data_IF_193762671230
#
_entry.id   IF_193762671230
#
_cell.length_a   1.000
_cell.length_b   1.000
_cell.length_c   1.000
_cell.angle_alpha   90.00
_cell.angle_beta   90.00
_cell.angle_gamma   90.00
#
_symmetry.space_group_name_H-M   'P 1'
#
loop_
_entity.id
_entity.type
_entity.pdbx_description
1 polymer ?
#
# COMPACT_ATOMS: atom_id res chain seq x y z
N UNK A 1 -12.45 -22.67 24.50
CA UNK A 1 -11.62 -22.92 23.20
C UNK A 1 -11.12 -21.44 22.52
N UNK A 2 -10.21 -21.07 23.16
CA UNK A 2 -9.31 -19.62 23.23
C UNK A 2 -9.13 -19.58 21.86
N UNK A 3 -10.03 -18.30 20.75
CA UNK A 3 -9.60 -18.15 19.63
C UNK A 3 -8.53 -16.65 19.46
N UNK A 4 -7.57 -16.99 20.18
CA UNK A 4 -6.19 -16.11 20.21
C UNK A 4 -5.91 -15.60 18.58
N UNK A 5 -6.49 -14.66 18.75
CA UNK A 5 -6.49 -13.98 17.12
C UNK A 5 -5.43 -12.94 17.17
N UNK A 6 -4.15 -13.71 16.73
CA UNK A 6 -3.19 -12.68 16.64
C UNK A 6 -3.48 -11.26 15.68
N UNK A 7 -2.83 -10.73 16.32
CA UNK A 7 -2.85 -9.11 15.67
C UNK A 7 -2.33 -8.95 15.13
N UNK A 8 -1.84 -9.85 13.49
CA UNK A 8 -2.41 -9.39 12.42
C UNK A 8 -3.60 -9.01 11.97
N UNK A 9 -4.33 -7.59 11.95
CA UNK A 9 -4.80 -6.89 11.44
C UNK A 9 -4.33 -6.99 9.74
N UNK A 10 -4.92 -7.95 9.21
CA UNK A 10 -4.92 -8.50 7.78
C UNK A 10 -3.86 -6.94 7.03
N UNK A 11 -2.83 -7.45 7.46
CA UNK A 11 -1.77 -7.27 6.95
C UNK A 11 -1.33 -7.51 5.33
N UNK A 12 -2.16 -7.15 4.45
CA UNK A 12 -1.86 -7.43 3.00
C UNK A 12 -0.24 -7.36 2.98
N UNK A 13 -0.01 -8.28 2.28
CA UNK A 13 1.44 -7.66 1.61
C UNK A 13 1.19 -6.36 1.06
N UNK A 14 1.92 -5.86 0.89
CA UNK A 14 1.79 -4.82 -0.21
C UNK A 14 2.39 -5.53 -1.61
N UNK A 15 0.84 -5.77 -2.23
CA UNK A 15 0.77 -6.09 -3.82
C UNK A 15 0.74 -5.08 -4.15
N UNK A 16 1.92 -5.09 -4.73
CA UNK A 16 2.71 -4.47 -5.72
C UNK A 16 1.78 -3.32 -6.57
N UNK A 17 1.17 -2.61 -6.71
CA UNK A 17 0.70 -2.08 -7.49
C UNK A 17 1.62 -1.16 -8.74
N UNK A 18 2.19 -2.07 -9.37
CA UNK A 18 2.44 -1.84 -10.83
C UNK A 18 1.35 -1.98 -11.11
N UNK A 19 1.65 -0.65 -12.37
CA UNK A 19 0.01 -0.41 -13.62
C UNK A 19 -0.58 -1.64 -14.36
N UNK A 20 0.10 -2.59 -13.79
CA UNK A 20 -0.89 -3.81 -15.04
C UNK A 20 -1.12 -4.84 -13.72
N UNK A 21 -2.61 -4.88 -13.06
CA UNK A 21 -2.77 -6.20 -13.18
C UNK A 21 -3.31 -7.67 -13.91
N UNK A 22 -2.31 -8.08 -13.81
CA UNK A 22 -2.37 -9.81 -14.74
C UNK A 22 -4.31 -10.23 -14.05
N UNK A 23 -4.47 -10.46 -15.41
CA UNK A 23 -5.76 -11.42 -15.59
C UNK A 23 -5.30 -12.93 -14.72
N UNK A 24 -5.50 -13.15 -13.41
CA UNK A 24 -5.29 -14.84 -13.19
C UNK A 24 -6.50 -15.55 -14.27
N UNK A 25 -5.78 -16.38 -14.97
CA UNK A 25 -7.05 -17.45 -15.21
C UNK A 25 -7.75 -18.17 -14.01
N UNK A 26 -8.73 -18.57 -13.78
CA UNK A 26 -9.03 -19.15 -12.73
C UNK A 26 -8.77 -20.96 -13.14
N UNK A 27 -8.04 -21.68 -12.73
CA UNK A 27 -8.06 -23.30 -12.81
C UNK A 27 -9.22 -23.99 -12.40
N UNK A 28 -9.50 -24.85 -13.09
CA UNK A 28 -10.62 -25.74 -13.21
C UNK A 28 -10.56 -26.51 -12.26
N UNK A 29 -11.56 -26.78 -11.30
CA UNK A 29 -12.29 -28.02 -10.49
C UNK A 29 -13.54 -27.37 -9.65
N UNK A 30 -14.44 -27.49 -10.09
CA UNK A 30 -15.67 -28.15 -8.86
C UNK A 30 -16.51 -29.03 -9.93
N UNK A 31 -17.15 -29.69 -9.25
CA UNK A 31 -18.14 -30.94 -9.68
C UNK A 31 -19.46 -30.46 -9.07
N UNK A 32 -20.34 -30.98 -10.12
CA UNK A 32 -21.71 -30.98 -10.72
C UNK A 32 -22.63 -30.33 -9.61
N UNK A 33 -23.81 -29.39 -9.98
CA UNK A 33 -25.46 -29.71 -10.08
C UNK A 33 -25.63 -29.21 -10.89
N UNK A 34 -27.17 -29.06 -11.65
CA UNK A 34 -27.63 -28.74 -12.47
C UNK A 34 -28.92 -27.62 -11.75
N UNK A 35 -28.82 -26.71 -12.67
CA UNK A 35 -29.56 -25.60 -12.09
C UNK A 35 -30.09 -25.36 -13.53
N UNK A 36 -31.26 -25.43 -13.44
CA UNK A 36 -32.82 -24.89 -14.76
C UNK A 36 -32.69 -23.51 -14.95
N UNK A 37 -32.01 -23.11 -16.72
CA UNK A 37 -31.78 -21.79 -17.15
C UNK A 37 -33.05 -20.84 -17.22
N UNK A 38 -33.33 -20.13 -17.01
CA UNK A 38 -33.86 -19.00 -17.26
C UNK A 38 -33.28 -18.13 -17.91
N UNK A 39 -33.49 -17.65 -19.46
CA UNK A 39 -33.55 -16.67 -20.14
C UNK A 39 -32.10 -16.09 -20.39
N UNK A 40 -31.49 -16.98 -21.26
CA UNK A 40 -30.18 -16.42 -22.43
C UNK A 40 -29.86 -16.14 -23.55
N UNK A 41 -30.09 -14.50 -23.69
CA UNK A 41 -30.39 -14.18 -24.87
C UNK A 41 -29.23 -13.72 -25.46
N UNK A 42 -28.23 -14.81 -26.26
CA UNK A 42 -27.23 -15.38 -26.76
C UNK A 42 -27.51 -15.98 -28.32
N UNK A 43 -27.22 -14.59 -29.56
CA UNK A 43 -27.68 -15.47 -30.59
C UNK A 43 -26.65 -16.17 -30.90
N UNK A 44 -27.52 -17.21 -31.99
CA UNK A 44 -26.63 -18.40 -32.18
C UNK A 44 -25.50 -18.20 -33.16
N UNK A 45 -24.33 -18.66 -32.45
CA UNK A 45 -22.88 -18.71 -33.28
C UNK A 45 -23.55 -19.58 -35.12
N UNK A 46 -22.91 -19.09 -35.89
CA UNK A 46 -23.29 -19.95 -36.92
C UNK A 46 -21.82 -20.76 -37.13
N UNK A 47 -22.55 -21.80 -37.69
CA UNK A 47 -20.90 -22.88 -38.37
C UNK A 47 -20.96 -23.08 -39.26
N UNK A 48 -20.11 -22.08 -39.78
CA UNK A 48 -18.85 -22.41 -40.96
C UNK A 48 -18.10 -21.58 -41.14
N UNK A 49 -17.14 -21.84 -42.17
CA UNK A 49 -16.13 -21.41 -42.00
C UNK A 49 -15.82 -20.52 -43.46
N UNK A 50 -16.78 -19.88 -43.93
CA UNK A 50 -16.71 -19.10 -45.15
C UNK A 50 -17.43 -18.03 -45.00
N UNK A 51 -16.54 -16.96 -45.15
CA UNK A 51 -16.66 -15.86 -44.88
C UNK A 51 -16.25 -14.45 -43.65
N UNK A 52 -14.79 -14.77 -43.39
CA UNK A 52 -13.86 -14.48 -42.98
C UNK A 52 -13.55 -12.81 -43.00
N UNK A 53 -14.33 -12.03 -43.95
CA UNK A 53 -14.67 -11.09 -44.59
C UNK A 53 -15.57 -10.03 -44.76
N UNK A 54 -16.44 -10.22 -43.02
CA UNK A 54 -17.35 -9.75 -42.16
C UNK A 54 -17.03 -8.30 -41.65
N UNK A 55 -17.09 -7.15 -42.42
CA UNK A 55 -16.52 -5.82 -42.51
C UNK A 55 -15.88 -5.30 -41.03
N UNK A 56 -14.76 -5.12 -41.66
CA UNK A 56 -14.47 -4.33 -40.56
C UNK A 56 -15.03 -3.08 -40.21
N UNK A 57 -15.88 -2.36 -40.94
CA UNK A 57 -16.49 -1.22 -40.31
C UNK A 57 -17.70 -1.41 -39.79
N UNK A 58 -18.06 -2.94 -39.26
CA UNK A 58 -18.91 -3.48 -39.08
C UNK A 58 -18.51 -3.28 -37.04
N UNK A 59 -17.78 -4.36 -37.19
CA UNK A 59 -16.64 -3.93 -36.18
C UNK A 59 -16.27 -2.83 -35.80
N UNK A 60 -15.48 -1.64 -36.37
CA UNK A 60 -15.66 -0.81 -36.05
C UNK A 60 -16.56 0.51 -35.51
N UNK A 61 -17.90 0.03 -36.31
CA UNK A 61 -19.30 0.64 -35.61
C UNK A 61 -19.58 -0.15 -34.11
N UNK A 62 -19.58 -1.08 -34.26
CA UNK A 62 -19.68 -1.73 -33.00
C UNK A 62 -18.74 -1.61 -31.82
N UNK A 63 -17.89 -1.15 -31.90
CA UNK A 63 -16.40 -0.36 -31.34
C UNK A 63 -16.96 0.88 -30.98
N UNK A 64 -17.27 2.05 -32.20
CA UNK A 64 -18.34 2.95 -31.89
C UNK A 64 -19.27 3.40 -31.04
N UNK A 65 -19.64 2.23 -31.22
CA UNK A 65 -21.10 2.32 -30.99
C UNK A 65 -21.10 2.03 -29.32
N UNK A 66 -19.84 1.57 -28.75
CA UNK A 66 -19.57 0.92 -27.62
C UNK A 66 -18.89 2.28 -26.70
N UNK A 67 -18.41 2.80 -27.52
CA UNK A 67 -17.14 3.70 -27.00
C UNK A 67 -18.35 5.31 -26.72
N UNK A 68 -19.21 5.27 -27.85
CA UNK A 68 -20.35 6.66 -27.82
C UNK A 68 -21.33 6.67 -26.48
N UNK A 69 -21.07 5.08 -25.91
CA UNK A 69 -22.44 4.76 -24.36
C UNK A 69 -21.43 5.17 -23.24
N UNK A 70 -20.15 5.45 -23.24
CA UNK A 70 -19.18 6.06 -22.33
C UNK A 70 -19.06 7.26 -21.70
N UNK A 71 -19.49 7.91 -20.54
CA UNK A 71 -19.33 9.56 -20.44
C UNK A 71 -18.00 9.87 -20.85
N UNK A 72 -17.82 10.44 -21.45
CA UNK A 72 -16.53 10.87 -21.73
C UNK A 72 -15.79 11.58 -20.49
N UNK A 73 -14.62 10.85 -20.79
CA UNK A 73 -13.69 11.05 -19.14
C UNK A 73 -13.82 11.91 -18.99
N UNK A 74 -13.96 13.18 -17.96
CA UNK A 74 -14.22 14.17 -17.24
C UNK A 74 -12.78 14.36 -17.43
N UNK A 75 -12.14 15.77 -18.65
CA UNK A 75 -10.65 15.89 -19.00
C UNK A 75 -10.48 16.55 -17.68
N UNK A 76 -11.05 17.22 -16.40
CA UNK A 76 -10.05 17.89 -15.72
C UNK A 76 -9.84 16.47 -14.43
N UNK A 77 -10.66 15.12 -14.80
CA UNK A 77 -10.50 13.95 -13.69
C UNK A 77 -9.38 13.42 -14.41
N UNK A 78 -9.17 13.60 -15.59
CA UNK A 78 -7.78 12.39 -15.99
C UNK A 78 -6.57 13.39 -15.56
N UNK A 79 -6.63 14.86 -15.98
CA UNK A 79 -5.68 15.99 -15.57
C UNK A 79 -5.52 15.61 -14.13
N UNK A 80 -5.72 15.69 -13.42
CA UNK A 80 -5.85 15.32 -11.57
C UNK A 80 -5.46 13.64 -11.67
N UNK A 81 -5.70 12.84 -11.77
CA UNK A 81 -5.47 11.70 -11.97
C UNK A 81 -3.91 11.89 -12.56
N UNK A 82 -3.53 11.89 -13.67
CA UNK A 82 -1.94 12.24 -14.25
C UNK A 82 -1.03 12.85 -13.13
N UNK A 83 -1.76 14.34 -13.07
CA UNK A 83 -0.57 14.98 -11.51
C UNK A 83 -0.78 13.90 -10.42
N UNK A 84 -1.45 13.37 -10.00
CA UNK A 84 -1.38 12.31 -9.08
C UNK A 84 -0.94 11.00 -9.08
N UNK A 85 -0.96 10.44 -10.50
CA UNK A 85 0.14 9.50 -10.22
C UNK A 85 1.93 9.98 -10.72
N UNK A 86 1.98 11.18 -11.09
CA UNK A 86 3.10 12.01 -10.93
C UNK A 86 3.93 11.77 -9.84
N UNK A 87 2.50 12.32 -8.58
CA UNK A 87 3.05 12.47 -7.51
C UNK A 87 3.90 10.67 -6.69
N UNK A 88 3.59 10.14 -7.65
CA UNK A 88 4.21 8.23 -6.89
C UNK A 88 4.75 7.77 -8.07
N UNK A 89 6.19 7.98 -7.59
CA UNK A 89 7.40 7.24 -8.23
C UNK A 89 7.74 5.58 -7.59
N UNK A 90 7.05 5.40 -7.04
CA UNK A 90 7.03 3.87 -6.63
C UNK A 90 8.48 3.96 -5.53
N UNK A 91 9.04 3.13 -5.15
CA UNK A 91 10.37 3.04 -3.95
C UNK A 91 10.95 3.16 -5.06
N UNK A 92 12.15 3.95 -4.77
CA UNK A 92 13.13 4.01 -5.42
C UNK A 92 14.34 3.43 -5.69
N UNK A 93 14.67 2.82 -7.17
CA UNK A 93 15.35 2.16 -7.73
C UNK A 93 16.76 2.07 -6.47
N UNK A 94 17.36 0.33 -6.17
CA UNK A 94 18.28 0.16 -5.38
C UNK A 94 18.08 0.85 -3.87
N UNK A 95 17.13 0.87 -3.31
CA UNK A 95 16.76 1.31 -2.19
C UNK A 95 17.09 -0.20 -1.46
N UNK A 96 18.09 -0.34 -0.75
CA UNK A 96 18.39 -1.32 -0.24
C UNK A 96 18.12 -0.72 1.35
N UNK A 97 16.80 -2.17 1.89
CA UNK A 97 16.88 -1.91 3.65
C UNK A 97 17.44 -3.10 4.19
N UNK A 98 18.16 -2.57 4.90
CA UNK A 98 18.91 -3.83 5.83
C UNK A 98 18.42 -4.95 6.62
N UNK A 99 18.19 -6.15 5.99
CA UNK A 99 17.62 -6.72 6.55
C UNK A 99 17.98 -6.81 8.45
N UNK A 100 17.60 -7.95 9.48
CA UNK A 100 17.73 -9.04 10.70
C UNK A 100 19.32 -9.14 10.55
N UNK A 101 20.56 -9.38 11.18
CA UNK A 101 21.54 -10.67 11.04
C UNK A 101 21.04 -11.85 11.47
N UNK A 102 19.89 -11.94 12.11
CA UNK A 102 19.15 -13.19 11.91
C UNK A 102 18.66 -14.02 10.40
N UNK A 103 18.17 -13.16 9.39
CA UNK A 103 17.77 -13.46 8.48
C UNK A 103 18.90 -13.74 6.99
N UNK A 104 19.68 -12.76 7.35
CA UNK A 104 21.07 -12.79 6.53
C UNK A 104 21.50 -14.59 6.47
N UNK A 105 22.34 -14.91 5.11
CA UNK A 105 23.26 -16.05 5.31
C UNK A 105 24.17 -15.63 5.99
N UNK A 106 24.99 -16.63 6.09
CA UNK A 106 25.96 -16.57 7.27
C UNK A 106 27.29 -15.80 7.11
N UNK A 107 27.98 -15.38 7.78
CA UNK A 107 28.66 -14.02 7.41
C UNK A 107 30.23 -14.49 6.80
N UNK A 108 30.49 -16.09 6.88
CA UNK A 108 31.40 -16.62 5.85
C UNK A 108 31.14 -16.91 4.47
N UNK A 109 29.66 -17.14 4.08
CA UNK A 109 29.60 -16.93 3.11
C UNK A 109 29.86 -15.73 1.52
N UNK A 110 29.50 -15.93 0.65
CA UNK A 110 30.33 -14.82 -0.56
C UNK A 110 29.34 -13.93 -0.53
N UNK A 111 27.79 -14.86 -0.22
CA UNK A 111 26.48 -14.11 -0.40
C UNK A 111 26.40 -12.77 0.55
N UNK A 112 27.07 -13.27 1.76
CA UNK A 112 26.66 -12.33 3.07
C UNK A 112 27.63 -10.99 2.29
N UNK A 113 28.93 -10.97 2.30
CA UNK A 113 29.87 -9.80 1.32
C UNK A 113 29.15 -9.35 0.31
N UNK A 114 28.61 -10.28 -0.48
CA UNK A 114 28.03 -9.33 -2.13
C UNK A 114 26.98 -8.88 -1.50
N UNK A 115 25.80 -9.01 -0.46
CA UNK A 115 24.98 -8.51 0.26
C UNK A 115 25.17 -6.92 1.13
N UNK A 116 26.19 -7.49 1.70
CA UNK A 116 26.72 -5.99 2.35
C UNK A 116 27.80 -5.18 1.73
N UNK A 117 28.63 -5.44 0.16
CA UNK A 117 28.71 -4.92 -0.38
C UNK A 117 27.80 -3.77 -1.47
N UNK A 118 26.65 -4.26 -1.97
CA UNK A 118 25.49 -3.59 -2.41
C UNK A 118 25.14 -2.88 -1.25
N UNK A 119 25.11 -3.08 0.03
CA UNK A 119 24.20 -1.99 1.35
C UNK A 119 25.12 -1.06 1.06
N UNK A 120 26.69 -1.05 1.25
CA UNK A 120 27.78 -0.13 1.23
C UNK A 120 27.69 0.78 0.10
N UNK A 121 27.64 -0.03 -1.24
CA UNK A 121 27.20 0.99 -2.72
C UNK A 121 26.04 1.79 -3.03
N UNK A 122 24.88 1.39 -1.96
CA UNK A 122 23.65 2.17 -1.97
C UNK A 122 23.94 3.09 -0.82
N UNK A 123 24.61 3.13 -0.25
CA UNK A 123 24.97 4.32 1.07
C UNK A 123 26.00 5.54 0.24
N UNK A 124 26.43 5.03 -0.35
CA UNK A 124 27.62 5.26 -1.36
C UNK A 124 26.79 6.59 -2.70
N UNK A 125 26.30 5.86 -3.19
CA UNK A 125 25.09 6.23 -3.91
C UNK A 125 24.35 7.32 -3.89
N UNK A 126 23.60 6.72 -2.30
CA UNK A 126 22.91 7.66 -1.52
C UNK A 126 23.39 8.84 -1.30
N UNK A 127 24.25 8.82 -0.54
CA UNK A 127 25.20 10.09 -0.67
C UNK A 127 25.36 10.81 -1.83
N UNK A 128 26.14 10.31 -3.26
CA UNK A 128 26.14 11.45 -4.50
C UNK A 128 24.65 11.87 -4.90
N UNK A 129 23.38 10.92 -4.81
CA UNK A 129 22.24 11.36 -5.47
C UNK A 129 21.50 12.26 -4.68
N UNK A 130 22.13 12.66 -3.49
CA UNK A 130 21.88 13.93 -2.56
C UNK A 130 22.67 15.46 -2.44
N UNK A 131 23.95 14.55 -3.02
CA UNK A 131 24.71 16.09 -3.78
C UNK A 131 23.97 16.07 -5.19
N UNK A 132 24.20 15.55 -5.82
CA UNK A 132 23.20 15.84 -7.29
C UNK A 132 22.16 16.90 -7.00
N UNK A 133 21.00 16.24 -5.92
CA UNK A 133 19.66 16.80 -6.03
C UNK A 133 19.60 18.17 -5.42
N UNK A 134 20.51 18.40 -4.35
CA UNK A 134 21.45 19.75 -3.78
C UNK A 134 21.41 20.90 -5.10
N UNK A 135 22.12 20.43 -6.33
CA UNK A 135 22.69 21.41 -7.48
C UNK A 135 21.33 21.61 -8.17
N UNK A 136 20.27 20.04 -7.75
CA UNK A 136 19.01 21.15 -8.37
C UNK A 136 17.95 22.36 -7.96
N UNK A 137 18.48 22.09 -6.60
CA UNK A 137 17.83 23.62 -5.94
C UNK A 137 18.74 24.29 -5.47
N UNK A 138 19.70 24.31 -5.36
CA UNK A 138 21.00 25.60 -5.36
C UNK A 138 21.73 25.54 -6.47
N UNK A 139 21.64 26.00 -7.08
CA UNK A 139 22.52 26.10 -8.66
C UNK A 139 23.60 27.00 -8.25
N UNK A 140 23.96 27.62 -7.51
CA UNK A 140 25.11 28.93 -7.35
C UNK A 140 26.06 28.97 -5.96
N UNK A 141 27.50 28.39 -5.94
CA UNK A 141 28.46 28.30 -5.41
C UNK A 141 28.75 26.85 -4.35
N UNK A 142 29.56 27.16 -3.82
CA UNK A 142 30.21 25.88 -3.15
C UNK A 142 29.69 25.19 -2.02
N UNK A 143 28.46 25.53 -2.09
CA UNK A 143 27.55 24.98 -0.69
C UNK A 143 26.54 23.90 -1.51
N UNK A 144 26.51 24.11 -3.02
CA UNK A 144 25.45 23.43 -4.10
C UNK A 144 26.29 21.45 -3.84
N UNK A 145 27.52 21.67 -3.53
CA UNK A 145 28.54 20.38 -3.64
C UNK A 145 28.26 19.60 -2.27
N UNK A 146 28.23 20.32 -1.26
CA UNK A 146 27.85 19.38 -0.10
C UNK A 146 26.25 18.97 0.21
N UNK A 147 26.09 17.74 0.80
CA UNK A 147 24.73 16.79 0.70
C UNK A 147 24.04 17.84 1.29
N UNK A 148 22.44 17.79 1.51
CA UNK A 148 21.16 18.77 1.61
C UNK A 148 21.48 18.40 3.35
N UNK A 149 21.75 17.16 3.88
CA UNK A 149 21.46 16.91 5.31
C UNK A 149 22.77 16.30 6.35
N UNK A 150 23.53 17.08 5.77
CA UNK A 150 24.77 17.10 6.78
C UNK A 150 24.31 16.90 7.89
N UNK A 151 23.64 17.90 8.79
CA UNK A 151 23.43 18.25 10.39
C UNK A 151 21.95 17.66 10.26
N UNK A 152 20.79 17.56 9.48
CA UNK A 152 19.17 18.32 9.76
C UNK A 152 18.71 16.44 10.38
N UNK A 153 19.66 15.69 10.25
CA UNK A 153 19.45 14.20 10.47
C UNK A 153 18.37 14.24 11.84
N UNK A 154 18.17 14.59 12.63
CA UNK A 154 17.72 14.67 13.79
C UNK A 154 16.15 15.43 13.70
N UNK A 155 15.92 15.98 12.89
CA UNK A 155 14.90 16.71 11.85
C UNK A 155 13.84 15.89 11.42
N UNK A 156 14.70 15.20 10.31
CA UNK A 156 13.93 14.35 9.73
C UNK A 156 13.30 13.04 10.70
N UNK A 157 14.24 12.52 11.56
CA UNK A 157 13.60 11.65 12.64
C UNK A 157 12.81 11.96 13.15
N UNK A 158 12.86 13.12 13.96
CA UNK A 158 11.34 14.32 14.51
C UNK A 158 10.45 14.18 13.80
N UNK A 159 10.38 14.69 12.28
CA UNK A 159 9.52 14.53 11.52
C UNK A 159 8.83 13.13 11.03
N UNK A 160 9.34 12.03 11.00
CA UNK A 160 8.72 10.75 10.85
C UNK A 160 8.70 10.20 11.99
N UNK A 161 8.57 10.66 13.04
CA UNK A 161 8.26 9.89 14.80
C UNK A 161 6.49 10.81 14.37
N UNK A 162 6.82 12.09 14.49
CA UNK A 162 5.27 12.67 13.90
C UNK A 162 4.10 12.32 13.26
N UNK A 163 4.86 12.27 11.79
CA UNK A 163 3.98 11.45 10.70
C UNK A 163 3.21 10.34 10.95
N UNK A 164 4.50 9.69 11.48
CA UNK A 164 3.85 8.13 12.14
C UNK A 164 3.14 8.06 13.34
N UNK A 165 2.95 8.92 14.49
CA UNK A 165 1.91 9.07 15.48
C UNK A 165 0.79 10.14 15.00
N UNK A 166 0.75 10.62 13.64
CA UNK A 166 -0.31 11.33 13.02
C UNK A 166 -1.22 10.61 12.12
N UNK A 167 -0.18 9.62 11.65
CA UNK A 167 -0.94 8.21 10.73
C UNK A 167 -1.61 7.21 11.72
N UNK A 168 -1.59 6.75 12.36
CA UNK A 168 -2.13 6.17 13.04
C UNK A 168 -2.78 6.47 13.79
N UNK A 169 -3.05 7.53 14.17
CA UNK A 169 -4.42 8.61 15.03
C UNK A 169 -5.88 9.01 14.60
N UNK A 170 -5.23 8.97 12.96
CA UNK A 170 -6.18 8.99 11.91
C UNK A 170 -7.02 8.11 11.66
N UNK A 171 -5.64 6.95 11.08
CA UNK A 171 -6.27 5.97 11.06
C UNK A 171 -7.29 4.83 11.64
N UNK A 172 -6.87 5.06 13.35
CA UNK A 172 -8.02 5.00 14.20
C UNK A 172 -9.05 5.57 14.59
N UNK A 173 -8.92 6.66 14.48
CA UNK A 173 -9.95 7.84 13.80
C UNK A 173 -11.48 7.61 13.01
N UNK A 174 -10.80 6.84 11.75
CA UNK A 174 -11.24 6.67 10.42
C UNK A 174 -11.33 8.30 9.73
N UNK A 175 -10.82 8.72 9.68
CA UNK A 175 -10.26 10.15 9.43
C UNK A 175 -10.06 10.25 7.72
N UNK A 176 -10.55 9.88 6.97
CA UNK A 176 -9.67 9.78 5.63
C UNK A 176 -9.59 11.17 4.86
N UNK A 177 -10.48 12.44 4.77
CA UNK A 177 -9.77 13.75 4.69
C UNK A 177 -8.64 14.30 5.05
N UNK A 178 -8.35 13.91 6.54
CA UNK A 178 -6.94 14.05 6.85
C UNK A 178 -6.05 13.58 6.63
N UNK A 179 -5.86 12.38 6.26
CA UNK A 179 -5.25 11.04 5.79
C UNK A 179 -4.57 11.59 4.55
N UNK A 180 -5.23 12.17 3.87
CA UNK A 180 -5.11 12.62 2.13
C UNK A 180 -3.93 13.65 2.37
N UNK A 181 -4.20 14.46 3.69
CA UNK A 181 -3.42 15.68 3.30
C UNK A 181 -1.50 15.12 3.82
N UNK A 182 -1.77 14.25 4.69
CA UNK A 182 -0.11 14.05 4.80
C UNK A 182 0.49 12.46 4.01
N UNK A 183 -0.75 11.36 3.23
CA UNK A 183 -0.07 11.20 2.66
C UNK A 183 -0.35 10.71 1.20
N UNK A 184 0.44 10.10 0.01
CA UNK A 184 0.32 10.68 -1.49
C UNK A 184 -1.21 9.80 -1.56
N UNK A 185 -1.40 10.19 -2.87
CA UNK A 185 -3.09 10.06 -2.95
C UNK A 185 -3.01 8.63 -2.99
N UNK A 186 -2.00 7.30 -3.70
CA UNK A 186 -2.31 6.02 -3.86
C UNK A 186 -2.63 5.18 -2.36
N UNK A 187 -1.44 5.69 -1.62
CA UNK A 187 -1.62 5.23 -0.19
C UNK A 187 -3.26 5.94 0.73
N UNK A 188 -3.66 6.61 0.18
CA UNK A 188 -4.96 7.50 0.95
C UNK A 188 -5.97 6.84 0.19
N UNK A 189 -5.81 6.67 -0.83
CA UNK A 189 -6.84 5.94 -1.32
C UNK A 189 -7.33 4.31 -1.08
N UNK A 190 -5.96 3.43 -0.80
CA UNK A 190 -6.17 2.06 -0.20
C UNK A 190 -6.59 2.49 1.13
N UNK A 191 -6.28 3.51 1.88
CA UNK A 191 -6.68 3.65 3.52
C UNK A 191 -8.43 3.60 3.48
N UNK A 192 -8.39 4.71 2.69
CA UNK A 192 -10.24 5.03 2.54
C UNK A 192 -10.90 3.66 2.36
N UNK A 193 -10.49 2.62 1.23
CA UNK A 193 -10.97 1.60 0.99
C UNK A 193 -10.85 0.75 2.48
N UNK A 194 -10.08 0.47 3.13
CA UNK A 194 -9.54 -0.05 4.37
C UNK A 194 -10.51 0.41 5.55
N UNK A 195 -10.81 2.02 5.36
CA UNK A 195 -11.48 2.51 6.66
C UNK A 195 -12.96 2.03 6.31
N UNK A 196 -13.29 2.23 4.27
CA UNK A 196 -14.74 1.46 4.88
C UNK A 196 -15.08 0.05 4.56
N UNK A 197 -14.40 -0.59 4.37
CA UNK A 197 -14.28 -1.82 4.47
C UNK A 197 -14.13 -2.29 6.30
N UNK A 198 -13.58 -1.69 6.67
CA UNK A 198 -13.69 -1.91 8.75
C UNK A 198 -15.45 -2.22 9.21
N UNK A 199 -16.11 -1.35 8.42
CA UNK A 199 -17.48 -1.11 9.16
C UNK A 199 -18.11 -0.43 10.48
N UNK A 200 -18.53 -0.73 11.47
CA UNK A 200 -18.84 -0.24 12.63
C UNK A 200 -17.88 -0.50 13.70
N UNK A 201 -16.74 -1.05 13.27
CA UNK A 201 -15.61 -0.86 14.54
C UNK A 201 -15.08 0.25 14.91
N UNK A 202 -14.78 0.64 16.61
CA UNK A 202 -14.43 1.22 16.98
C UNK A 202 -12.74 1.19 17.12
N UNK A 203 -11.84 1.33 16.83
CA UNK A 203 -10.32 1.40 16.87
C UNK A 203 -9.70 2.08 17.58
N UNK A 204 -8.87 2.25 18.66
CA UNK A 204 -8.49 3.25 19.31
C UNK A 204 -6.45 2.84 19.25
N UNK A 205 -5.36 3.66 19.18
CA UNK A 205 -4.39 3.52 18.75
C UNK A 205 -3.53 4.33 19.80
N UNK A 206 -2.92 3.80 20.73
CA UNK A 206 -1.55 4.25 21.66
C UNK A 206 -0.11 4.07 21.50
N UNK A 207 0.34 5.06 21.60
CA UNK A 207 1.54 4.81 21.51
C UNK A 207 2.15 5.35 22.71
N UNK A 208 3.23 4.16 23.45
CA UNK A 208 3.79 4.43 24.65
C UNK A 208 5.25 5.17 24.47
N UNK A 209 6.00 4.54 23.48
CA UNK A 209 7.02 5.16 23.60
C UNK A 209 8.29 4.23 22.30
N UNK A 210 8.55 4.94 21.58
CA UNK A 210 9.45 4.74 21.01
C UNK A 210 11.24 4.43 21.05
N UNK A 211 11.44 3.21 20.87
CA UNK A 211 12.60 2.51 21.84
C UNK A 211 14.08 2.98 20.50
N UNK A 212 13.43 3.49 19.28
CA UNK A 212 14.57 3.57 18.33
C UNK A 212 14.20 3.93 17.23
N UNK A 213 14.51 5.17 16.93
CA UNK A 213 14.56 5.44 15.15
C UNK A 213 15.58 6.21 14.67
N UNK A 214 16.08 5.40 13.10
CA UNK A 214 17.41 5.17 12.50
C UNK A 214 16.75 5.33 11.18
N UNK A 215 17.80 6.45 10.46
CA UNK A 215 17.55 6.37 9.15
C UNK A 215 18.23 5.44 8.59
N UNK A 216 17.49 4.25 7.38
CA UNK A 216 18.16 3.37 7.26
C UNK A 216 18.72 3.76 5.38
N UNK A 217 17.21 4.39 4.84
CA UNK A 217 17.94 4.60 3.22
C UNK A 217 17.56 6.12 2.94
N UNK A 218 18.46 7.25 2.40
CA UNK A 218 18.18 8.10 1.85
C UNK A 218 18.59 8.48 0.49
N UNK A 219 18.00 8.37 -0.53
CA UNK A 219 17.96 8.48 -1.77
C UNK A 219 17.15 9.33 -2.73
N UNK A 220 17.85 10.01 -4.01
CA UNK A 220 17.03 11.11 -4.82
C UNK A 220 17.64 10.47 -5.96
N UNK A 221 16.35 10.90 -7.16
CA UNK A 221 16.63 10.39 -8.29
C UNK A 221 15.66 11.72 -9.02
N UNK A 222 16.23 12.33 -9.94
CA UNK A 222 16.07 12.79 -11.23
C UNK A 222 14.79 12.21 -12.25
N UNK A 223 13.84 13.33 -12.36
CA UNK A 223 12.45 12.64 -12.86
C UNK A 223 13.32 12.37 -14.60
N UNK A 224 14.53 13.25 -14.97
CA UNK A 224 14.83 12.71 -16.46
C UNK A 224 15.68 13.83 -17.02
N UNK A 225 16.33 14.11 -18.05
CA UNK A 225 16.76 15.12 -18.98
C UNK A 225 16.18 16.03 -18.95
N UNK A 226 14.97 15.94 -19.29
CA UNK A 226 13.60 17.01 -19.99
C UNK A 226 13.41 18.42 -18.79
N UNK A 227 13.84 17.77 -17.41
CA UNK A 227 12.92 18.57 -16.71
C UNK A 227 14.32 18.32 -15.27
N UNK A 228 15.51 19.02 -15.62
CA UNK A 228 16.86 18.88 -14.54
C UNK A 228 16.42 19.38 -13.44
N UNK A 229 15.70 20.40 -13.30
CA UNK A 229 14.83 21.31 -12.08
C UNK A 229 14.48 19.90 -11.30
N UNK A 230 13.70 19.12 -11.81
CA UNK A 230 12.76 17.74 -10.83
C UNK A 230 13.25 16.64 -10.25
N UNK A 231 13.14 16.88 -8.95
CA UNK A 231 13.55 15.78 -8.47
C UNK A 231 12.77 14.96 -7.55
N UNK A 232 12.91 13.81 -7.06
CA UNK A 232 12.14 12.99 -6.13
C UNK A 232 13.25 13.29 -5.18
N UNK A 233 12.93 12.77 -3.54
CA UNK A 233 13.47 12.70 -2.30
C UNK A 233 12.92 11.57 -2.32
N UNK A 234 13.71 10.17 -1.41
CA UNK A 234 13.21 9.14 -0.18
C UNK A 234 13.97 9.22 0.57
N UNK A 235 13.24 9.01 2.12
CA UNK A 235 14.08 8.77 3.16
C UNK A 235 13.20 7.95 3.85
N UNK A 236 13.94 6.82 4.44
CA UNK A 236 13.56 5.14 4.63
C UNK A 236 13.96 5.61 6.66
N UNK A 237 12.72 5.18 7.34
CA UNK A 237 13.38 5.81 9.09
C UNK A 237 12.70 4.28 9.27
N UNK A 238 14.04 3.45 10.13
CA UNK A 238 13.44 2.36 10.76
C UNK A 238 12.58 3.25 12.27
N UNK A 239 11.36 2.40 12.52
CA UNK A 239 10.67 2.96 13.63
C UNK A 239 10.35 1.80 14.76
N UNK A 240 10.75 1.73 15.63
CA UNK A 240 10.69 0.50 16.97
C UNK A 240 9.85 1.39 18.00
N UNK A 241 8.83 1.03 17.79
CA UNK A 241 7.49 1.54 18.94
C UNK A 241 6.90 0.28 19.92
N UNK A 242 6.48 0.81 20.74
CA UNK A 242 5.95 0.10 21.41
C UNK A 242 4.26 0.49 21.39
N UNK A 243 3.24 0.13 20.97
CA UNK A 243 2.16 0.11 21.04
C UNK A 243 1.33 -0.82 21.14
N UNK A 244 -0.11 0.06 21.74
CA UNK A 244 -0.97 -0.74 22.16
C UNK A 244 -2.49 -0.34 20.97
N UNK A 245 -3.16 -1.43 20.42
CA UNK A 245 -4.11 -1.20 19.67
C UNK A 245 -5.61 -1.96 19.92
N UNK A 246 -6.48 -1.48 19.95
CA UNK A 246 -7.53 -2.10 20.84
C UNK A 246 -8.85 -1.65 19.65
N UNK A 247 -9.61 -2.87 19.22
CA UNK A 247 -10.42 -2.96 18.45
C UNK A 247 -11.95 -2.96 19.41
N UNK A 248 -12.66 -2.22 19.67
CA UNK A 248 -13.97 -2.74 20.64
C UNK A 248 -15.12 -3.03 18.75
N UNK A 249 -15.78 -3.62 18.94
CA UNK A 249 -17.05 -3.50 17.85
C UNK A 249 -18.06 -3.01 18.66
N UNK A 250 -18.38 -2.07 17.77
CA UNK A 250 -19.29 -1.08 18.34
C UNK A 250 -20.72 -1.89 17.97
N UNK A 251 -21.34 -2.15 19.52
CA UNK A 251 -22.22 -2.90 19.64
C UNK A 251 -23.49 -2.31 18.96
N UNK A 252 -23.61 -2.90 17.45
CA UNK A 252 -24.71 -3.08 16.77
C UNK A 252 -26.19 -3.21 18.16
N UNK A 253 -26.73 -2.15 18.03
CA UNK A 253 -28.05 -1.88 19.33
C UNK A 253 -28.81 -3.54 17.97
N UNK A 254 -28.46 -4.44 18.27
CA UNK A 254 -29.27 -5.55 18.24
C UNK A 254 -30.67 -4.65 19.03
N UNK A 255 -31.14 -3.96 18.36
CA UNK A 255 -32.85 -4.38 19.10
C UNK A 255 -33.35 -5.51 19.36
N UNK A 256 -33.21 -6.19 20.09
CA UNK A 256 -34.24 -6.98 20.27
C UNK A 256 -35.16 -6.72 19.97
N UNK A 257 -35.39 -6.92 18.23
CA UNK A 257 -36.30 -7.66 17.94
C UNK A 257 -36.34 -9.02 18.30
N UNK A 258 -37.02 -8.71 19.34
CA UNK A 258 -38.01 -10.42 19.47
C UNK A 258 -38.50 -10.65 18.54
N UNK A 259 -37.87 -11.77 17.50
CA UNK A 259 -38.45 -12.37 16.61
C UNK A 259 -39.65 -12.37 16.94
N UNK A 260 -40.87 -12.07 17.63
CA UNK A 260 -42.13 -12.17 18.23
C UNK A 260 -42.01 -13.94 16.88
N UNK A 261 -41.81 -15.13 17.77
CA UNK A 261 -42.05 -16.18 16.97
C UNK A 261 -43.58 -15.96 16.60
N UNK A 262 -43.77 -16.65 15.20
CA UNK A 262 -44.94 -16.90 14.61
C UNK A 262 -45.92 -17.24 15.61
N UNK A 263 -47.15 -16.54 15.58
CA UNK A 263 -48.31 -17.17 16.63
C UNK A 263 -48.79 -18.81 16.29
N UNK A 264 -47.96 -19.13 15.73
CA UNK A 264 -48.33 -20.97 15.39
C UNK A 264 -47.27 -21.64 16.27
N UNK A 265 -47.17 -21.51 17.40
CA UNK A 265 -46.34 -23.11 17.95
C UNK A 265 -47.45 -23.60 19.01
N UNK A 266 -47.53 -24.80 18.63
CA UNK A 266 -47.93 -26.13 19.21
C UNK A 266 -47.60 -25.75 20.90
N UNK A 267 -48.56 -25.77 22.11
CA UNK A 267 -48.34 -25.47 23.49
C UNK A 267 -47.25 -26.37 24.34
N UNK A 268 -46.92 -27.44 23.64
CA UNK A 268 -46.09 -28.35 24.01
C UNK A 268 -44.65 -28.61 24.33
N UNK A 269 -43.94 -27.35 23.82
CA UNK A 269 -42.56 -27.26 24.14
C UNK A 269 -42.28 -26.21 25.44
N UNK A 270 -42.02 -27.55 26.36
CA UNK A 270 -41.17 -26.89 27.83
C UNK A 270 -40.55 -25.45 27.67
N UNK A 271 -41.08 -24.62 28.81
CA UNK A 271 -40.05 -23.56 29.43
C UNK A 271 -38.62 -24.18 29.84
N UNK A 272 -37.69 -24.07 29.05
CA UNK A 272 -36.34 -23.64 29.55
C UNK A 272 -36.38 -22.40 29.86
N UNK A 273 -36.13 -22.02 31.55
CA UNK A 273 -36.25 -20.93 31.95
C UNK A 273 -34.66 -20.48 30.95
N UNK A 274 -34.46 -19.01 30.64
CA UNK A 274 -33.26 -18.93 30.04
C UNK A 274 -32.75 -18.00 31.15
N UNK A 275 -31.96 -18.85 31.88
CA UNK A 275 -30.84 -18.19 32.81
C UNK A 275 -30.22 -16.82 32.12
N UNK A 276 -30.47 -15.91 32.53
CA UNK A 276 -29.63 -14.71 31.98
C UNK A 276 -27.90 -14.55 32.31
N UNK A 277 -27.41 -15.56 31.09
CA UNK A 277 -25.62 -14.70 31.60
C UNK A 277 -25.82 -13.19 32.01
N UNK A 278 -24.50 -13.16 32.81
CA UNK A 278 -24.83 -12.03 33.38
C UNK A 278 -23.66 -11.06 32.13
N UNK A 279 -24.51 -9.92 31.75
CA UNK A 279 -23.68 -9.30 30.94
C UNK A 279 -22.94 -8.45 31.44
N UNK A 280 -21.92 -9.08 32.31
CA UNK A 280 -20.76 -8.22 32.62
C UNK A 280 -19.43 -8.59 33.13
N UNK A 281 -19.10 -9.24 31.78
CA UNK A 281 -17.56 -9.71 31.61
C UNK A 281 -16.98 -8.55 30.53
N UNK A 282 -16.94 -7.32 31.09
CA UNK A 282 -15.99 -6.57 30.56
C UNK A 282 -14.66 -7.30 30.68
N UNK A 283 -14.00 -8.71 29.69
CA UNK A 283 -13.11 -8.94 29.67
C UNK A 283 -12.20 -7.63 28.89
N UNK A 284 -11.74 -6.25 29.60
CA UNK A 284 -10.85 -5.94 29.84
C UNK A 284 -9.23 -6.89 29.83
N UNK A 285 -9.07 -7.50 28.32
CA UNK A 285 -8.10 -8.11 27.93
C UNK A 285 -7.22 -7.12 28.31
N UNK A 286 -6.07 -7.33 29.27
CA UNK A 286 -5.15 -6.29 29.27
C UNK A 286 -4.26 -5.90 28.23
N UNK A 287 -4.24 -4.88 28.04
CA UNK A 287 -3.69 -5.08 26.84
C UNK A 287 -2.33 -4.95 26.54
N UNK A 288 -1.66 -6.01 26.08
CA UNK A 288 -0.39 -5.85 26.68
C UNK A 288 0.16 -4.94 25.43
N UNK A 289 1.18 -4.44 25.37
CA UNK A 289 2.01 -3.32 24.83
C UNK A 289 2.57 -4.62 23.97
N UNK A 290 2.75 -4.02 22.53
CA UNK A 290 3.45 -4.84 21.68
C UNK A 290 4.63 -4.09 21.08
N UNK A 291 6.07 -4.65 21.10
CA UNK A 291 6.96 -3.65 20.00
C UNK A 291 7.27 -4.12 18.89
N UNK A 292 7.17 -2.86 17.94
CA UNK A 292 6.86 -3.25 16.45
C UNK A 292 7.81 -2.18 15.43
N UNK A 293 8.22 -3.17 14.70
CA UNK A 293 9.44 -2.28 13.85
C UNK A 293 8.60 -2.55 12.36
N UNK A 294 8.71 -1.09 12.18
CA UNK A 294 8.51 -0.58 10.87
C UNK A 294 9.01 0.30 10.28
N UNK A 295 9.67 0.04 8.56
CA UNK A 295 10.13 0.97 7.45
C UNK A 295 9.21 1.79 6.89
N UNK A 296 9.25 2.82 7.68
CA UNK A 296 8.34 4.33 7.22
C UNK A 296 9.07 4.77 6.23
N UNK A 297 8.46 5.07 5.29
CA UNK A 297 9.13 5.89 3.56
C UNK A 297 8.43 7.25 3.27
N UNK A 298 9.12 8.02 3.58
CA UNK A 298 8.91 9.59 3.75
C UNK A 298 9.36 9.96 2.35
N UNK A 299 8.50 10.63 1.22
CA UNK A 299 8.81 11.52 0.18
C UNK A 299 8.58 12.59 0.16
N UNK A 300 9.42 13.63 -0.90
CA UNK A 300 9.41 14.95 -0.94
C UNK A 300 9.61 14.99 -2.94
N UNK A 301 9.13 16.03 -3.36
CA UNK A 301 9.20 16.46 -4.41
C UNK A 301 9.98 17.97 -4.47
N UNK A 302 10.66 17.91 -5.35
CA UNK A 302 11.31 19.24 -6.21
C UNK A 302 10.87 19.60 -7.37
N UNK A 303 10.20 20.68 -7.48
CA UNK A 303 9.39 20.98 -9.01
C UNK A 303 9.63 22.29 -9.32
N UNK A 304 10.68 22.40 -10.29
CA UNK A 304 11.20 23.86 -10.80
C UNK A 304 12.13 24.59 -9.79
N UNK A 305 12.75 23.61 -8.85
CA UNK A 305 13.75 24.42 -8.02
C UNK A 305 13.16 24.70 -7.04
N UNK A 306 11.87 24.29 -6.71
CA UNK A 306 11.01 24.23 -5.38
C UNK A 306 10.26 23.19 -4.16
N UNK A 307 11.32 23.09 -3.10
CA UNK A 307 10.79 22.02 -2.69
C UNK A 307 9.54 22.22 -1.88
N UNK A 308 8.90 20.55 -1.98
CA UNK A 308 7.60 20.51 -1.81
C UNK A 308 7.82 19.97 0.11
N UNK A 309 6.69 19.73 0.40
CA UNK A 309 5.97 19.37 2.04
C UNK A 309 6.46 17.83 1.72
N UNK A 310 6.68 17.26 3.00
CA UNK A 310 7.52 15.53 3.04
C UNK A 310 5.88 15.12 3.41
N UNK A 311 5.60 14.10 2.42
CA UNK A 311 4.47 13.09 2.50
C UNK A 311 4.87 11.65 2.95
N UNK A 312 3.97 11.14 3.50
CA UNK A 312 4.19 9.52 3.68
C UNK A 312 3.72 8.73 2.20
N UNK A 313 4.84 7.85 1.90
CA UNK A 313 4.68 7.05 0.70
C UNK A 313 3.95 5.77 1.24
N UNK A 314 4.51 5.31 1.92
CA UNK A 314 3.58 4.04 2.55
C UNK A 314 5.14 3.59 3.75
N UNK A 315 4.87 1.92 3.39
CA UNK A 315 5.75 1.34 4.73
C UNK A 315 6.48 0.29 3.45
N UNK A 316 7.59 -0.02 3.90
CA UNK A 316 8.71 -1.00 3.39
C UNK A 316 8.90 -2.23 4.45
N UNK A 317 9.29 -3.59 3.61
CA UNK A 317 9.96 -4.40 3.96
C UNK A 317 11.48 -4.62 3.81
N UNK A 318 11.76 -5.41 4.68
CA UNK A 318 12.99 -5.86 4.92
C UNK A 318 13.77 -6.60 3.58
N UNK A 319 14.81 -5.85 3.18
CA UNK A 319 15.65 -6.29 1.43
C UNK A 319 16.35 -7.92 1.89
N UNK A 320 16.10 -8.94 1.98
CA UNK A 320 16.94 -9.90 1.86
C UNK A 320 17.54 -9.81 0.24
N UNK A 321 18.69 -10.94 0.59
CA UNK A 321 19.05 -11.51 -0.42
C UNK A 321 18.21 -12.01 -1.68
N UNK A 322 17.20 -12.79 -1.58
CA UNK A 322 16.59 -13.68 -2.36
C UNK A 322 15.67 -12.79 -2.72
N UNK A 323 14.99 -11.50 -2.57
CA UNK A 323 14.13 -10.19 -2.87
C UNK A 323 14.63 -9.81 -3.19
N UNK A 324 16.47 -9.09 -3.39
CA UNK A 324 17.42 -8.52 -4.13
C UNK A 324 17.56 -9.45 -5.64
N UNK A 325 17.79 -10.49 -5.48
CA UNK A 325 17.78 -10.99 -6.80
C UNK A 325 16.25 -11.08 -7.37
N UNK A 326 14.65 -11.21 -6.61
CA UNK A 326 13.71 -10.90 -7.22
C UNK A 326 13.58 -10.05 -7.98
N UNK A 327 13.80 -8.33 -7.06
CA UNK A 327 13.71 -6.80 -7.72
C UNK A 327 14.96 -7.09 -8.84
N UNK A 328 15.73 -7.77 -9.24
CA UNK A 328 17.03 -7.94 -10.10
C UNK A 328 16.34 -8.27 -11.74
N UNK A 329 15.81 -9.42 -11.35
CA UNK A 329 15.30 -9.67 -12.21
C UNK A 329 13.90 -9.23 -12.78
N UNK A 330 13.53 -8.70 -12.13
CA UNK A 330 12.09 -7.72 -12.26
C UNK A 330 12.48 -6.34 -13.18
N UNK A 331 13.38 -5.80 -12.59
CA UNK A 331 13.93 -5.05 -13.39
C UNK A 331 14.51 -5.48 -14.67
N UNK A 332 15.23 -6.27 -14.73
CA UNK A 332 15.96 -6.87 -16.42
C UNK A 332 14.64 -7.02 -17.03
N UNK A 333 13.44 -7.64 -17.02
CA UNK A 333 11.96 -7.96 -17.31
C UNK A 333 12.08 -6.84 -18.00
N UNK A 334 11.54 -5.59 -17.14
CA UNK A 334 11.68 -4.57 -17.33
C UNK A 334 12.07 -3.46 -18.45
N UNK A 335 13.50 -3.56 -18.43
CA UNK A 335 14.26 -3.10 -19.62
C UNK A 335 13.96 -3.68 -21.10
N UNK A 336 14.06 -5.16 -20.97
CA UNK A 336 13.99 -5.77 -21.77
C UNK A 336 12.48 -5.85 -22.51
N UNK A 337 11.39 -5.75 -21.81
CA UNK A 337 10.27 -4.50 -21.99
C UNK A 337 10.43 -2.93 -23.07
N UNK A 338 11.17 -2.51 -22.18
CA UNK A 338 11.37 -1.29 -22.96
C UNK A 338 11.89 -0.87 -24.31
N UNK A 339 13.27 -1.78 -24.19
CA UNK A 339 14.12 -2.41 -25.29
C UNK A 339 13.25 -2.76 -26.55
N UNK A 340 12.41 -3.68 -26.21
CA UNK A 340 12.22 -4.40 -27.61
C UNK A 340 10.61 -3.35 -27.76
N UNK A 341 10.33 -2.43 -27.18
CA UNK A 341 9.05 -1.83 -27.94
C UNK A 341 9.65 -0.30 -28.38
N UNK A 342 11.15 -0.39 -28.13
CA UNK A 342 11.94 0.68 -29.22
C UNK A 342 12.31 -0.19 -30.27
#
# INVERSE_FOLDING_TARGET
MSTQIPLRIARSPLSRQCLFKRRTAPTLRCVAAPSTRAFSSTPMRPRRKENRLVDIRMQMAGAEATVKGQPAPNLQTSKREVQEMAEDIGLLQNTVIRAQFSKLPSPTSWEFYSYFWTVLKSRFTGLYTRSHFKRCVVKKGIKSYLPVDFLQQSMLKNKAKRFYKRYYELLAAGDAKALRSICLPPLASSLRSQIAARGPLKMSWQLHKFKSARIVSHRCAPLGADHPDTSYRQCIVRLESEQTLTTTPLATRSENHRARAPVWTPSGAVKQEAVAVPAESQVETEKQSQTVVEYLVMQTRVMDGKEEDWKIWGFAGETTPAKMEEDDAYWKKMLDIQTSAA
#
